data_IF_953303084011
#
_entry.id   IF_953303084011
#
_cell.length_a   1.000
_cell.length_b   1.000
_cell.length_c   1.000
_cell.angle_alpha   90.00
_cell.angle_beta   90.00
_cell.angle_gamma   90.00
#
_symmetry.space_group_name_H-M   'P 1'
#
loop_
_entity.id
_entity.type
_entity.pdbx_description
1 polymer ?
#
# COMPACT_ATOMS: atom_id res chain seq x y z
N UNK A 1 39.16 -41.77 0.64
CA UNK A 1 37.86 -41.57 1.03
C UNK A 1 37.47 -39.70 2.04
N UNK A 2 38.17 -39.40 2.95
CA UNK A 2 38.33 -38.04 2.92
C UNK A 2 37.87 -37.21 2.26
N UNK A 3 38.47 -36.73 1.07
CA UNK A 3 38.13 -35.41 0.05
C UNK A 3 36.40 -35.70 -0.68
N UNK A 4 36.22 -37.46 -0.84
CA UNK A 4 34.71 -37.13 -1.49
C UNK A 4 33.88 -36.66 -0.29
N UNK A 5 33.74 -36.68 0.95
CA UNK A 5 33.24 -36.43 1.88
C UNK A 5 32.87 -35.17 1.44
N UNK A 6 33.80 -34.49 1.54
CA UNK A 6 34.09 -32.85 1.93
C UNK A 6 33.20 -32.63 0.36
N UNK A 7 33.33 -32.47 -0.44
CA UNK A 7 33.19 -32.12 -2.02
C UNK A 7 31.11 -33.01 -1.95
N UNK A 8 30.45 -33.51 -1.51
CA UNK A 8 29.54 -34.47 -1.17
C UNK A 8 28.42 -33.02 -0.15
N UNK A 9 29.23 -33.00 1.13
CA UNK A 9 28.43 -32.11 2.41
C UNK A 9 28.58 -30.88 1.16
N UNK A 10 29.75 -30.08 0.84
CA UNK A 10 29.67 -28.66 -0.33
C UNK A 10 28.59 -28.60 -0.94
N UNK A 11 28.57 -29.73 -1.43
CA UNK A 11 27.07 -29.33 -2.47
C UNK A 11 25.82 -29.74 -1.87
N UNK A 12 25.66 -30.35 -1.20
CA UNK A 12 24.50 -30.57 -0.51
C UNK A 12 24.05 -29.18 0.42
N UNK A 13 25.54 -28.59 1.06
CA UNK A 13 24.89 -27.28 1.40
C UNK A 13 24.56 -26.25 0.81
N UNK A 14 25.20 -26.29 -0.49
CA UNK A 14 25.03 -25.23 -1.25
C UNK A 14 23.90 -25.37 -2.26
N UNK A 15 22.93 -26.53 -2.18
CA UNK A 15 21.70 -27.16 -2.83
C UNK A 15 20.71 -26.60 -1.58
N UNK A 16 20.81 -26.62 -0.42
CA UNK A 16 20.00 -25.61 0.72
C UNK A 16 19.95 -24.56 0.85
N UNK A 17 21.36 -23.52 0.58
CA UNK A 17 21.62 -22.32 0.34
C UNK A 17 20.62 -21.65 -0.96
N UNK A 18 20.37 -22.70 -2.05
CA UNK A 18 20.02 -22.11 -3.17
C UNK A 18 18.18 -22.71 -2.86
N UNK A 19 17.99 -23.72 -1.98
CA UNK A 19 16.31 -23.57 -1.97
C UNK A 19 15.73 -22.47 -1.01
N UNK A 20 16.59 -22.07 -0.22
CA UNK A 20 15.84 -21.08 1.30
C UNK A 20 15.80 -19.86 0.03
N UNK A 21 16.64 -19.57 -1.01
CA UNK A 21 15.97 -17.82 -1.93
C UNK A 21 14.62 -18.24 -2.40
N UNK A 22 13.81 -19.28 -2.52
CA UNK A 22 12.69 -19.56 -3.29
C UNK A 22 12.09 -19.08 -2.46
N UNK A 23 11.56 -18.90 -1.25
CA UNK A 23 10.89 -18.77 -0.09
C UNK A 23 10.40 -17.28 0.60
N UNK A 24 11.46 -16.40 -0.20
CA UNK A 24 11.34 -14.95 -0.01
C UNK A 24 10.46 -14.36 -0.64
N UNK A 25 9.91 -14.92 -1.59
CA UNK A 25 8.86 -14.11 -2.79
C UNK A 25 7.38 -14.44 -3.12
N UNK A 26 7.14 -15.33 -1.37
CA UNK A 26 5.49 -15.62 -1.42
C UNK A 26 4.67 -15.05 -0.08
N UNK A 27 5.48 -13.52 0.33
CA UNK A 27 4.81 -13.26 1.53
C UNK A 27 3.48 -12.25 1.46
N UNK A 28 3.18 -12.20 0.16
CA UNK A 28 1.88 -11.08 -0.15
C UNK A 28 1.19 -11.96 -0.95
N UNK A 29 0.68 -13.24 -0.16
CA UNK A 29 -0.58 -14.29 -0.66
C UNK A 29 -1.74 -13.21 0.46
N UNK A 30 -3.10 -13.15 -0.16
CA UNK A 30 -3.88 -12.82 0.42
C UNK A 30 -4.65 -13.97 1.70
N UNK A 31 -4.72 -13.96 2.72
CA UNK A 31 -5.26 -14.15 3.79
C UNK A 31 -6.66 -13.85 4.21
N UNK A 32 -7.04 -13.13 3.48
CA UNK A 32 -8.81 -12.57 3.72
C UNK A 32 -9.01 -11.19 3.50
N UNK A 33 -10.19 -11.34 3.47
CA UNK A 33 -10.74 -9.59 2.74
C UNK A 33 -10.89 -8.73 4.35
N UNK A 34 -10.47 -7.79 4.85
CA UNK A 34 -10.67 -7.02 5.46
C UNK A 34 -12.03 -5.73 5.82
N UNK A 35 -12.93 -5.50 6.25
CA UNK A 35 -14.05 -5.25 6.59
C UNK A 35 -13.49 -3.47 6.55
N UNK A 36 -13.86 -2.47 5.58
CA UNK A 36 -13.69 -1.28 5.14
C UNK A 36 -14.73 -0.07 4.83
N UNK A 37 -14.91 1.27 5.32
CA UNK A 37 -15.87 2.10 4.42
C UNK A 37 -14.62 2.76 4.27
N UNK A 38 -15.02 3.86 2.91
CA UNK A 38 -14.29 5.08 2.54
C UNK A 38 -15.02 6.11 3.14
N UNK A 39 -14.09 7.10 3.59
CA UNK A 39 -15.05 8.56 4.07
C UNK A 39 -14.24 9.40 3.35
N UNK A 40 -14.98 10.91 3.24
CA UNK A 40 -14.32 12.03 2.84
C UNK A 40 -12.98 12.59 4.13
N UNK A 41 -12.65 13.11 3.60
CA UNK A 41 -11.63 13.30 4.33
C UNK A 41 -12.27 14.76 5.75
N UNK A 42 -13.80 15.23 4.79
CA UNK A 42 -14.14 16.51 5.48
C UNK A 42 -14.74 15.81 7.14
N UNK A 43 -15.03 14.59 7.07
CA UNK A 43 -15.63 13.69 7.69
C UNK A 43 -15.09 13.65 8.97
N UNK A 44 -13.50 13.91 8.32
CA UNK A 44 -12.68 12.49 9.65
C UNK A 44 -12.05 14.24 11.19
N UNK A 45 -11.77 13.73 12.05
CA UNK A 45 -11.34 15.05 13.18
C UNK A 45 -10.49 15.91 12.94
N UNK A 46 -10.64 16.67 13.37
CA UNK A 46 -9.68 18.14 12.97
C UNK A 46 -8.42 17.66 12.71
N UNK A 47 -7.65 17.39 13.87
CA UNK A 47 -6.54 17.18 14.22
C UNK A 47 -5.77 15.94 13.03
N UNK A 48 -6.45 14.96 11.95
CA UNK A 48 -6.32 14.36 11.52
C UNK A 48 -6.53 15.31 9.88
N UNK A 49 -7.15 16.18 9.90
CA UNK A 49 -7.55 17.12 9.20
C UNK A 49 -6.12 18.08 8.97
N UNK A 50 -6.31 18.66 10.06
CA UNK A 50 -4.77 19.47 10.15
C UNK A 50 -3.22 18.52 9.11
N UNK A 51 -3.19 17.49 10.15
CA UNK A 51 -2.25 16.28 9.68
C UNK A 51 -2.15 16.21 8.01
N UNK A 52 -2.89 15.95 7.52
CA UNK A 52 -3.30 15.79 5.88
C UNK A 52 -2.93 17.18 5.37
N UNK A 53 -3.69 18.20 5.90
CA UNK A 53 -3.42 19.39 5.23
C UNK A 53 -1.37 19.82 5.18
N UNK A 54 -0.86 19.54 6.08
CA UNK A 54 0.40 19.24 6.31
C UNK A 54 1.49 18.19 5.29
N UNK A 55 0.32 17.16 4.56
CA UNK A 55 1.97 16.26 3.69
C UNK A 55 0.92 16.21 2.18
N UNK A 56 -0.15 16.63 1.88
CA UNK A 56 -0.49 16.59 0.78
C UNK A 56 -0.06 16.57 -0.80
N UNK A 57 0.57 17.76 -0.39
CA UNK A 57 1.24 17.96 -1.63
C UNK A 57 2.32 17.24 -2.28
N UNK A 58 2.66 16.30 -1.34
CA UNK A 58 3.42 15.29 -1.71
C UNK A 58 2.65 13.64 -1.42
N UNK A 59 2.79 12.28 -2.55
CA UNK A 59 2.10 11.22 -1.97
C UNK A 59 2.62 10.99 -0.76
N UNK A 60 1.65 10.34 -0.10
CA UNK A 60 1.90 9.55 1.71
C UNK A 60 1.18 8.79 2.00
N UNK A 61 1.21 8.31 3.21
CA UNK A 61 0.63 7.06 3.34
C UNK A 61 0.47 7.12 4.81
N UNK A 62 -0.69 7.04 5.96
CA UNK A 62 -0.47 7.08 7.28
C UNK A 62 -1.70 6.57 7.88
N UNK A 63 -1.32 6.00 9.11
CA UNK A 63 -2.27 5.13 9.46
C UNK A 63 -2.85 6.12 11.12
N UNK A 64 -3.68 6.12 11.83
CA UNK A 64 -4.00 6.86 12.98
C UNK A 64 -4.94 6.14 13.65
N UNK A 65 -4.93 5.80 14.54
CA UNK A 65 -5.23 4.55 15.51
C UNK A 65 -6.12 5.33 16.69
N UNK A 66 -7.48 4.83 16.98
CA UNK A 66 -8.50 5.62 18.06
C UNK A 66 -9.45 4.23 18.49
N UNK A 67 -9.75 4.34 19.90
CA UNK A 67 -10.13 2.79 20.52
C UNK A 67 -11.31 2.60 19.74
N UNK A 68 -12.25 3.52 19.13
CA UNK A 68 -13.38 2.58 18.20
C UNK A 68 -12.70 2.68 16.83
N UNK A 69 -11.91 3.12 15.64
CA UNK A 69 -11.61 2.56 14.73
C UNK A 69 -10.22 2.75 14.68
N UNK A 70 -9.74 2.32 13.31
CA UNK A 70 -8.05 2.74 12.20
C UNK A 70 -8.65 3.32 11.62
N UNK A 71 -7.99 4.49 11.21
CA UNK A 71 -8.06 5.28 9.60
C UNK A 71 -6.81 5.08 9.26
N UNK A 72 -7.10 4.54 7.77
CA UNK A 72 -5.84 4.28 7.23
C UNK A 72 -6.27 5.34 5.66
N UNK A 73 -4.70 6.25 5.64
CA UNK A 73 -5.42 7.80 5.15
C UNK A 73 -3.90 7.64 3.58
N UNK A 74 -4.45 7.63 2.48
CA UNK A 74 -3.57 7.49 1.48
C UNK A 74 -3.58 8.84 0.70
N UNK A 75 -2.68 9.63 -0.04
CA UNK A 75 -2.41 11.06 -0.09
C UNK A 75 -1.88 10.28 -1.80
N UNK A 76 -1.98 11.10 -3.26
CA UNK A 76 -1.38 10.82 -4.40
C UNK A 76 -0.44 12.24 -4.46
N UNK A 77 -0.81 12.72 -3.78
CA UNK A 77 -0.24 14.39 -3.84
C UNK A 77 -0.81 14.96 -4.65
N UNK A 78 0.18 16.37 -4.96
CA UNK A 78 -1.31 17.64 -5.82
C UNK A 78 -1.43 17.44 -7.08
N UNK A 79 -2.24 17.10 -8.18
CA UNK A 79 -2.42 17.06 -9.33
C UNK A 79 -3.09 18.53 -9.72
N UNK A 80 -2.49 18.76 -10.98
CA UNK A 80 -2.85 20.27 -11.34
C UNK A 80 -4.07 20.77 -11.87
N UNK A 81 -5.00 19.59 -12.11
CA UNK A 81 -6.71 20.24 -12.39
C UNK A 81 -7.79 19.17 -11.41
N UNK A 82 -8.49 19.72 -11.54
CA UNK A 82 -9.65 19.11 -10.87
C UNK A 82 -10.50 17.72 -11.79
N UNK A 83 -10.82 16.94 -11.15
CA UNK A 83 -11.42 15.97 -11.89
C UNK A 83 -10.58 14.35 -11.29
N UNK A 84 -9.67 14.24 -10.82
CA UNK A 84 -8.42 13.44 -10.07
C UNK A 84 -9.97 13.06 -8.72
N UNK A 85 -9.68 11.36 -8.61
CA UNK A 85 -10.20 10.91 -7.71
C UNK A 85 -9.59 9.33 -7.25
N UNK A 86 -9.96 9.11 -5.77
CA UNK A 86 -9.01 7.57 -5.86
C UNK A 86 -10.24 6.56 -5.64
N UNK A 87 -9.91 5.42 -6.15
CA UNK A 87 -10.60 4.07 -6.50
C UNK A 87 -10.26 3.28 -5.70
N UNK A 88 -10.87 2.90 -4.60
CA UNK A 88 -10.41 1.66 -3.74
C UNK A 88 -11.02 0.46 -4.52
N UNK A 89 -9.95 -0.42 -4.68
CA UNK A 89 -9.88 -1.21 -5.13
C UNK A 89 -10.61 -2.99 -4.49
N UNK A 90 -9.42 -3.03 -3.14
CA UNK A 90 -9.63 -4.16 -2.57
C UNK A 90 -8.64 -3.58 -1.00
N UNK A 91 -9.28 -3.96 0.06
CA UNK A 91 -8.63 -4.23 1.13
C UNK A 91 -8.78 -5.28 1.85
N UNK A 92 -7.40 -6.30 1.86
CA UNK A 92 -7.13 -7.06 2.75
C UNK A 92 -5.98 -7.45 3.18
N UNK A 93 -5.66 -8.21 4.74
CA UNK A 93 -5.22 -9.38 5.12
C UNK A 93 -3.89 -10.01 4.26
N UNK A 94 -2.59 -9.46 4.30
CA UNK A 94 -1.47 -10.52 3.98
C UNK A 94 -1.19 -11.35 5.33
N UNK A 95 0.04 -11.63 5.40
CA UNK A 95 0.40 -12.44 6.26
C UNK A 95 0.66 -11.41 7.61
N UNK A 96 1.86 -10.46 7.59
CA UNK A 96 2.29 -9.19 8.32
C UNK A 96 1.91 -8.11 8.09
N UNK A 97 1.03 -7.53 7.43
CA UNK A 97 0.48 -6.37 7.01
C UNK A 97 -1.09 -6.35 6.50
N UNK A 98 -1.43 -5.39 6.30
CA UNK A 98 -2.81 -4.90 5.73
C UNK A 98 -2.52 -4.23 4.34
N UNK A 99 -3.20 -4.73 3.12
CA UNK A 99 -2.98 -4.22 1.78
C UNK A 99 -4.17 -3.19 1.67
N UNK A 100 -4.17 -2.05 1.04
CA UNK A 100 -4.83 -1.59 0.51
C UNK A 100 -4.23 -1.09 -1.35
N UNK A 101 -5.14 -1.51 -2.08
CA UNK A 101 -5.46 -1.62 -3.43
C UNK A 101 -6.18 -0.34 -4.17
N UNK A 102 -5.13 0.92 -4.82
CA UNK A 102 -6.20 1.75 -4.81
C UNK A 102 -5.48 1.89 -6.04
N UNK A 103 -6.57 3.27 -7.23
CA UNK A 103 -5.66 3.78 -8.70
C UNK A 103 -6.19 5.34 -8.28
N UNK A 104 -5.31 5.94 -8.45
CA UNK A 104 -5.60 7.80 -8.94
C UNK A 104 -6.39 7.91 -10.14
N UNK A 105 -7.82 7.88 -10.58
CA UNK A 105 -8.11 8.04 -11.44
C UNK A 105 -8.47 9.54 -12.00
N UNK A 106 -7.86 9.80 -13.05
CA UNK A 106 -7.61 10.86 -13.83
C UNK A 106 -9.09 11.40 -14.65
N UNK A 107 -9.39 12.59 -15.02
CA UNK A 107 -10.38 13.07 -16.00
C UNK A 107 -10.30 12.34 -17.14
N UNK A 108 -11.51 12.02 -17.43
CA UNK A 108 -11.73 11.52 -18.77
C UNK A 108 -11.62 12.35 -19.80
N UNK A 109 -11.44 12.11 -21.26
CA UNK A 109 -11.27 12.55 -22.13
C UNK A 109 -12.48 13.73 -22.35
N UNK A 110 -12.61 15.00 -23.06
CA UNK A 110 -13.51 15.94 -22.74
C UNK A 110 -14.36 15.97 -21.88
N UNK A 111 -13.89 15.84 -20.86
CA UNK A 111 -14.82 15.88 -19.54
C UNK A 111 -14.35 17.40 -18.98
N UNK A 112 -14.77 18.29 -18.61
CA UNK A 112 -14.77 19.83 -18.05
C UNK A 112 -14.06 19.92 -17.04
N UNK A 113 -12.56 20.53 -17.17
CA UNK A 113 -11.97 20.23 -15.62
C UNK A 113 -11.70 21.87 -15.07
N UNK A 114 -11.67 22.37 -14.18
CA UNK A 114 -10.95 23.27 -13.75
C UNK A 114 -9.38 23.35 -13.78
N UNK A 115 -9.18 24.34 -13.66
CA UNK A 115 -7.30 25.10 -13.65
C UNK A 115 -6.96 25.19 -12.07
N UNK A 116 -7.61 24.07 -11.14
CA UNK A 116 -7.36 24.36 -9.69
C UNK A 116 -6.75 22.96 -9.56
N UNK A 117 -5.68 23.29 -7.98
CA UNK A 117 -5.24 22.03 -7.99
C UNK A 117 -5.94 21.13 -7.10
N UNK A 118 -5.68 19.62 -6.81
CA UNK A 118 -6.84 18.47 -6.41
C UNK A 118 -5.96 17.77 -5.88
N UNK A 119 -5.88 17.42 -4.42
CA UNK A 119 -5.43 16.65 -3.55
C UNK A 119 -5.96 15.35 -3.21
N UNK A 120 -5.96 14.23 -4.00
CA UNK A 120 -6.80 12.93 -3.83
C UNK A 120 -6.08 12.17 -2.69
#
# INVERSE_FOLDING_TARGET
MEKHLYKTIAVLFLVIVLSGCVFNGKSDEKIGDWPYIVVEASELPEDIIKLIDSKKETPFQMAYHEPEASYIILGYGRQETSGYHIEVHDVYQGEDSLWVDTDLIGPVKNEPVEDLPTYP
#
